data_IF_667135400530
#
_entry.id   IF_667135400530
#
_cell.length_a   1.000
_cell.length_b   1.000
_cell.length_c   1.000
_cell.angle_alpha   90.00
_cell.angle_beta   90.00
_cell.angle_gamma   90.00
#
_symmetry.space_group_name_H-M   'P 1'
#
loop_
_entity.id
_entity.type
_entity.pdbx_description
1 polymer ?
#
# COMPACT_ATOMS: atom_id res chain seq x y z
N UNK A 1 9.17 23.65 -0.83
CA UNK A 1 8.09 23.33 -1.47
C UNK A 1 7.83 21.98 -1.69
N UNK A 2 6.40 21.25 -0.94
CA UNK A 2 5.56 22.19 -0.20
C UNK A 2 4.64 20.42 0.14
N UNK A 3 4.54 19.96 1.19
CA UNK A 3 3.86 19.31 1.52
C UNK A 3 3.60 17.73 2.02
N UNK A 4 3.25 17.25 3.15
CA UNK A 4 2.77 15.89 3.36
C UNK A 4 3.15 14.57 2.71
N UNK A 5 3.92 13.71 2.77
CA UNK A 5 3.72 12.48 2.85
C UNK A 5 4.91 11.50 3.82
N UNK A 6 4.31 10.96 5.06
CA UNK A 6 4.57 10.10 6.20
C UNK A 6 5.61 9.17 4.94
N UNK A 7 7.43 8.90 5.25
CA UNK A 7 8.05 7.50 4.55
C UNK A 7 8.13 6.98 3.36
N UNK A 8 7.06 7.10 2.46
CA UNK A 8 6.77 6.47 1.53
C UNK A 8 7.67 6.97 0.28
N UNK A 9 8.52 8.09 0.28
CA UNK A 9 9.24 8.59 -0.76
C UNK A 9 10.73 8.66 -1.19
N UNK A 10 10.90 7.30 0.06
CA UNK A 10 12.66 7.23 -0.40
C UNK A 10 12.61 5.63 -0.69
N UNK A 11 11.43 4.72 -0.93
CA UNK A 11 11.57 3.83 -1.06
C UNK A 11 11.14 2.74 -2.65
N UNK A 12 11.06 4.01 -3.16
CA UNK A 12 11.37 3.87 -4.82
C UNK A 12 11.78 4.76 -5.46
N UNK A 13 12.34 4.37 -6.29
CA UNK A 13 12.95 5.10 -7.79
C UNK A 13 12.92 4.78 -9.11
N UNK A 14 12.39 5.97 -10.17
CA UNK A 14 11.98 6.11 -11.53
C UNK A 14 13.43 5.28 -12.11
N UNK A 15 13.11 4.38 -12.74
CA UNK A 15 13.94 3.52 -13.82
C UNK A 15 13.98 4.65 -15.32
N UNK A 16 15.03 4.65 -16.01
CA UNK A 16 15.13 5.51 -17.24
C UNK A 16 13.53 4.79 -18.23
N UNK A 17 13.26 3.72 -17.72
CA UNK A 17 12.44 2.86 -18.85
C UNK A 17 11.03 3.23 -18.15
N UNK A 18 11.39 3.90 -17.41
CA UNK A 18 9.62 4.73 -17.35
C UNK A 18 8.62 3.49 -16.26
N UNK A 19 9.78 2.78 -15.18
CA UNK A 19 9.13 2.03 -14.48
C UNK A 19 9.14 2.24 -13.07
N UNK A 20 8.90 2.25 -12.38
CA UNK A 20 9.10 1.89 -10.95
C UNK A 20 10.10 0.70 -9.84
N UNK A 21 10.69 0.81 -9.52
CA UNK A 21 12.01 -0.20 -8.77
C UNK A 21 11.79 -0.08 -7.58
N UNK A 22 11.48 -1.55 -6.69
CA UNK A 22 11.99 -1.30 -5.36
C UNK A 22 13.63 -1.25 -4.93
N UNK A 23 13.65 -0.61 -3.97
CA UNK A 23 15.04 -0.39 -3.37
C UNK A 23 15.37 -1.49 -2.63
N UNK A 24 14.51 -2.20 -2.19
CA UNK A 24 14.60 -3.11 -0.57
C UNK A 24 14.73 -4.96 -1.22
N UNK A 25 14.03 -4.86 -3.00
CA UNK A 25 14.24 -6.22 -3.47
C UNK A 25 14.35 -5.90 -5.23
N UNK A 26 14.84 -7.20 -6.11
CA UNK A 26 14.27 -7.28 -7.33
C UNK A 26 12.55 -6.65 -7.87
N UNK A 27 12.07 -6.70 -7.39
CA UNK A 27 10.51 -6.26 -7.85
C UNK A 27 10.24 -4.71 -8.38
N UNK A 28 10.01 -4.93 -9.73
CA UNK A 28 9.72 -3.75 -10.16
C UNK A 28 8.39 -3.55 -10.84
N UNK A 29 7.56 -2.45 -10.92
CA UNK A 29 6.16 -2.63 -12.10
C UNK A 29 6.04 -0.52 -12.50
N UNK A 30 5.33 -0.43 -13.55
CA UNK A 30 5.14 0.31 -13.97
C UNK A 30 4.20 1.21 -13.53
N UNK A 31 3.39 0.42 -12.41
CA UNK A 31 2.21 1.66 -11.50
C UNK A 31 2.85 1.81 -10.27
N UNK A 32 2.25 3.30 -10.02
CA UNK A 32 2.93 3.90 -8.74
C UNK A 32 2.00 3.47 -7.97
N UNK A 33 0.91 2.92 -7.61
CA UNK A 33 0.16 2.23 -7.08
C UNK A 33 0.95 0.84 -6.67
N UNK A 34 1.00 0.27 -7.77
CA UNK A 34 1.39 -1.15 -7.17
C UNK A 34 2.84 -1.02 -6.26
N UNK A 35 3.51 -0.18 -7.05
CA UNK A 35 5.12 -0.19 -6.07
C UNK A 35 4.82 -0.08 -4.35
N UNK A 36 3.74 1.63 -4.32
CA UNK A 36 3.17 1.79 -3.09
C UNK A 36 2.86 0.46 -2.03
N UNK A 37 1.85 -0.65 -2.81
CA UNK A 37 0.94 -1.49 -1.71
C UNK A 37 2.60 -2.40 -1.53
N UNK A 38 3.69 -2.70 -2.99
CA UNK A 38 4.29 -3.52 -2.46
C UNK A 38 5.30 -3.11 -1.11
N UNK A 39 5.49 -1.88 -1.28
CA UNK A 39 6.82 -1.24 -0.17
C UNK A 39 6.13 -1.50 1.25
N UNK A 40 4.59 -1.65 1.40
CA UNK A 40 4.10 -2.13 2.62
C UNK A 40 4.33 -3.62 3.02
N UNK A 41 4.76 -4.72 2.67
CA UNK A 41 5.44 -5.56 2.57
C UNK A 41 6.41 -5.67 3.26
N UNK A 42 7.13 -4.61 2.84
CA UNK A 42 8.44 -4.38 3.88
C UNK A 42 8.21 -3.87 4.60
N UNK A 43 7.37 -2.71 4.97
CA UNK A 43 7.87 -1.81 6.20
C UNK A 43 6.84 -2.34 7.06
N UNK A 44 5.28 -3.13 6.63
CA UNK A 44 4.35 -3.74 7.24
C UNK A 44 2.98 -2.82 7.38
N UNK A 45 3.13 -1.38 6.73
CA UNK A 45 2.85 -0.59 7.33
C UNK A 45 0.95 -0.72 6.32
N UNK A 46 0.16 -0.28 7.53
CA UNK A 46 -1.45 -0.78 6.99
C UNK A 46 -2.10 0.49 7.22
N UNK A 47 -2.37 1.39 6.25
CA UNK A 47 -3.17 2.71 6.88
C UNK A 47 -4.36 2.29 6.56
N UNK A 48 -4.82 1.21 6.29
CA UNK A 48 -6.29 0.62 6.12
C UNK A 48 -7.27 0.27 7.27
N UNK A 49 -7.47 0.51 8.14
CA UNK A 49 -8.48 0.31 9.16
C UNK A 49 -10.06 0.13 8.53
N UNK A 50 -10.30 -1.16 9.11
CA UNK A 50 -12.10 -1.37 9.17
C UNK A 50 -12.44 -0.84 10.17
N UNK A 51 -13.67 0.10 10.03
CA UNK A 51 -13.92 1.26 10.82
C UNK A 51 -14.97 0.28 12.19
N UNK A 52 -14.97 -1.24 11.93
CA UNK A 52 -16.27 -1.99 12.51
C UNK A 52 -15.50 -2.36 13.53
N UNK A 53 -13.91 -2.69 12.95
CA UNK A 53 -13.66 -4.02 14.33
C UNK A 53 -11.92 -3.37 14.29
N UNK A 54 -11.80 -2.31 13.95
CA UNK A 54 -10.04 -1.86 14.02
C UNK A 54 -9.26 -2.70 13.18
N UNK A 55 -9.60 -3.95 12.20
CA UNK A 55 -8.54 -5.10 11.70
C UNK A 55 -7.96 -3.84 10.32
N UNK A 56 -6.55 -3.77 10.47
CA UNK A 56 -5.55 -3.49 9.59
C UNK A 56 -5.36 -4.00 8.48
N UNK A 57 -5.55 -3.36 7.59
CA UNK A 57 -5.16 -4.18 5.78
C UNK A 57 -3.96 -2.81 5.01
N UNK A 58 -3.26 -3.62 4.13
CA UNK A 58 -2.42 -3.11 3.00
C UNK A 58 -2.52 -2.44 2.08
N UNK A 59 -3.87 -2.49 1.49
CA UNK A 59 -5.03 -2.44 0.63
C UNK A 59 -6.16 -2.15 0.87
N UNK A 60 -6.82 -1.12 -0.22
CA UNK A 60 -8.22 -0.89 0.41
C UNK A 60 -8.93 -1.71 -0.28
N UNK A 61 -8.99 -2.43 -1.16
CA UNK A 61 -9.41 -4.07 -1.72
C UNK A 61 -9.55 -5.28 -1.16
N UNK A 62 -8.59 -5.28 -0.27
CA UNK A 62 -8.80 -6.10 0.78
C UNK A 62 -9.76 -6.05 1.99
N UNK A 63 -9.52 -4.26 2.48
CA UNK A 63 -10.24 -3.95 3.64
C UNK A 63 -12.13 -3.94 3.37
N UNK A 64 -12.12 -3.75 2.18
CA UNK A 64 -13.63 -3.32 1.39
C UNK A 64 -14.13 -4.73 1.25
N UNK A 65 -13.11 -5.78 1.03
CA UNK A 65 -13.62 -7.41 0.84
C UNK A 65 -13.99 -7.74 2.40
N UNK A 66 -13.43 -7.62 3.20
CA UNK A 66 -13.48 -7.58 4.86
C UNK A 66 -14.94 -7.37 5.30
N UNK A 67 -15.00 -5.92 4.74
CA UNK A 67 -16.33 -5.31 5.30
C UNK A 67 -17.68 -6.28 5.09
N UNK A 68 -17.51 -7.09 4.05
CA UNK A 68 -18.74 -7.68 3.80
C UNK A 68 -18.93 -8.68 4.78
N UNK A 69 -17.88 -9.13 5.27
CA UNK A 69 -18.31 -9.91 6.59
C UNK A 69 -19.00 -9.42 7.54
N UNK A 70 -18.94 -8.10 7.99
CA UNK A 70 -19.70 -7.32 8.70
C UNK A 70 -21.19 -7.19 8.70
N UNK A 71 -21.90 -7.31 7.45
CA UNK A 71 -22.91 -7.66 7.23
C UNK A 71 -23.67 -9.44 6.98
N UNK A 72 -22.67 -9.70 7.08
CA UNK A 72 -23.65 -11.27 7.12
C UNK A 72 -23.06 -11.59 8.80
N UNK A 73 -22.34 -10.84 9.79
CA UNK A 73 -22.58 -11.42 11.17
C UNK A 73 -23.68 -10.15 11.60
N UNK A 74 -24.53 -10.04 10.88
CA UNK A 74 -25.70 -9.01 12.19
C UNK A 74 -26.24 -9.81 13.20
#
# INVERSE_FOLDING_TARGET
MSSTDSLAFFQLYVSSNGGFQCTMCPYATVQKGHMNIHVRKHTGEKPFACAKCGRKFKDKSSMRKHETIHAFQR
#
